data_IF_295547666481
#
_entry.id   IF_295547666481
#
_cell.length_a   1.000
_cell.length_b   1.000
_cell.length_c   1.000
_cell.angle_alpha   90.00
_cell.angle_beta   90.00
_cell.angle_gamma   90.00
#
_symmetry.space_group_name_H-M   'P 1'
#
loop_
_entity.id
_entity.type
_entity.pdbx_description
1 polymer ?
#
# COMPACT_ATOMS: atom_id res chain seq x y z
N UNK A 1 4.38 28.94 8.63
CA UNK A 1 3.84 28.38 7.72
C UNK A 1 4.12 26.40 7.01
N UNK A 2 4.22 25.77 7.66
CA UNK A 2 4.12 24.48 7.25
C UNK A 2 2.76 23.51 7.48
N UNK A 3 1.96 23.45 7.16
CA UNK A 3 0.79 22.46 7.02
C UNK A 3 0.70 21.75 5.90
N UNK A 4 1.80 20.42 6.25
CA UNK A 4 2.54 19.43 4.85
C UNK A 4 2.06 18.36 5.26
N UNK A 5 0.99 18.18 4.59
CA UNK A 5 0.38 16.41 4.43
C UNK A 5 -0.23 15.66 5.49
N UNK A 6 -1.33 15.69 5.88
CA UNK A 6 -1.68 14.56 6.38
C UNK A 6 -1.92 13.35 5.27
N UNK A 7 -0.63 12.44 6.00
CA UNK A 7 -0.33 11.32 5.57
C UNK A 7 -1.76 10.46 5.62
N UNK A 8 -2.48 9.93 4.87
CA UNK A 8 -3.53 9.18 4.35
C UNK A 8 -2.96 7.89 3.98
N UNK A 9 -1.93 7.37 5.27
CA UNK A 9 -1.61 6.12 5.14
C UNK A 9 -1.92 5.36 6.18
N UNK A 10 -2.61 5.85 7.11
CA UNK A 10 -3.48 5.02 8.03
C UNK A 10 -4.62 4.32 7.02
N UNK A 11 -5.29 4.98 6.53
CA UNK A 11 -6.72 4.54 6.12
C UNK A 11 -6.99 3.64 4.70
N UNK A 12 -7.66 2.72 4.79
CA UNK A 12 -7.86 1.75 4.06
C UNK A 12 -8.17 2.64 2.92
N UNK A 13 -7.36 2.22 1.55
CA UNK A 13 -7.61 2.96 0.18
C UNK A 13 -9.34 2.78 -0.61
N UNK A 14 -9.68 3.74 -0.87
CA UNK A 14 -11.44 3.40 -1.25
C UNK A 14 -11.10 3.11 -3.13
N UNK A 15 -10.24 2.69 -3.21
CA UNK A 15 -9.65 2.76 -5.17
C UNK A 15 -8.32 2.33 -4.95
N UNK A 16 -8.34 1.56 -6.53
CA UNK A 16 -6.89 0.67 -7.23
C UNK A 16 -6.08 2.06 -7.07
N UNK A 17 -6.33 3.58 -7.34
CA UNK A 17 -5.96 4.39 -7.74
C UNK A 17 -5.09 5.30 -6.67
N UNK A 18 -6.09 5.15 -5.60
CA UNK A 18 -5.42 5.64 -4.07
C UNK A 18 -4.60 4.81 -3.49
N UNK A 19 -4.45 3.20 -3.67
CA UNK A 19 -3.62 2.23 -3.13
C UNK A 19 -2.27 2.75 -4.20
N UNK A 20 -2.46 2.83 -5.19
CA UNK A 20 -1.06 2.86 -6.01
C UNK A 20 -0.65 4.38 -5.54
N UNK A 21 -0.87 5.31 -4.92
CA UNK A 21 -0.47 6.53 -4.78
C UNK A 21 -0.04 6.46 -3.10
N UNK A 22 -0.49 5.47 -2.15
CA UNK A 22 -0.25 5.08 -0.88
C UNK A 22 0.45 4.28 -1.31
N UNK A 23 1.33 3.69 -2.10
CA UNK A 23 2.33 2.58 -2.37
C UNK A 23 3.61 3.28 -3.03
N UNK A 24 3.01 4.19 -3.87
CA UNK A 24 4.26 5.51 -4.64
C UNK A 24 4.41 6.44 -3.71
N UNK A 25 3.86 6.88 -2.86
CA UNK A 25 4.38 7.76 -1.62
C UNK A 25 5.36 7.08 -0.73
N UNK A 26 5.11 5.57 -0.44
CA UNK A 26 6.27 4.66 0.44
C UNK A 26 7.15 4.45 -0.32
N UNK A 27 7.20 4.15 -1.14
CA UNK A 27 8.17 3.41 -2.02
C UNK A 27 9.19 5.16 -2.19
N UNK A 28 9.16 6.35 -2.22
CA UNK A 28 9.32 7.48 -2.72
C UNK A 28 9.88 7.21 -4.63
N UNK A 29 8.92 6.33 -5.07
CA UNK A 29 8.66 6.65 -6.78
C UNK A 29 7.66 6.89 -7.05
N UNK A 30 7.64 7.75 -8.90
CA UNK A 30 6.27 7.97 -9.23
C UNK A 30 5.29 7.10 -9.53
N UNK A 31 4.26 7.54 -9.23
CA UNK A 31 2.82 6.51 -9.27
C UNK A 31 2.51 5.94 -10.70
N UNK A 32 3.45 6.26 -11.76
CA UNK A 32 3.35 5.86 -13.08
C UNK A 32 4.53 4.34 -13.10
N UNK A 33 5.31 4.27 -12.00
CA UNK A 33 6.55 3.02 -11.90
C UNK A 33 5.87 1.74 -11.15
N UNK A 34 4.41 2.22 -10.05
CA UNK A 34 3.73 1.14 -9.50
C UNK A 34 2.84 0.68 -10.63
N UNK A 35 3.14 -0.36 -11.60
CA UNK A 35 2.11 -0.74 -12.18
C UNK A 35 1.25 -1.90 -11.55
N UNK A 36 0.05 -2.17 -12.18
CA UNK A 36 -0.47 -3.65 -11.97
C UNK A 36 0.09 -4.86 -11.40
N UNK A 37 0.70 -5.19 -12.22
CA UNK A 37 1.70 -6.51 -12.71
C UNK A 37 3.00 -6.63 -11.79
N UNK A 38 3.62 -5.10 -11.74
CA UNK A 38 4.67 -5.08 -10.92
C UNK A 38 5.12 -5.18 -9.64
N UNK A 39 5.97 -6.21 -9.47
CA UNK A 39 6.05 -6.61 -8.05
C UNK A 39 6.76 -5.53 -7.63
N UNK A 40 5.86 -5.20 -6.11
CA UNK A 40 6.36 -4.13 -5.41
C UNK A 40 7.69 -4.15 -4.59
N UNK A 41 8.10 -5.67 -4.52
CA UNK A 41 9.53 -5.52 -3.79
C UNK A 41 10.72 -5.20 -4.67
N UNK A 42 10.26 -5.72 -5.79
CA UNK A 42 11.56 -4.85 -6.77
C UNK A 42 11.74 -3.44 -6.81
N UNK A 43 10.94 -3.07 -6.94
CA UNK A 43 10.59 -1.35 -6.54
C UNK A 43 10.99 -1.11 -4.97
N UNK A 44 11.39 -1.89 -4.24
CA UNK A 44 11.76 -1.54 -2.87
C UNK A 44 10.46 -2.08 -1.90
N UNK A 45 9.79 -2.38 -2.06
CA UNK A 45 8.82 -2.72 -0.95
C UNK A 45 9.01 -3.35 -0.03
N UNK A 46 9.57 -3.41 1.40
CA UNK A 46 10.50 -5.16 1.96
C UNK A 46 9.17 -5.05 2.81
N UNK A 47 9.77 -6.02 3.95
CA UNK A 47 8.22 -6.85 5.24
C UNK A 47 8.27 -5.80 5.91
N UNK A 48 9.08 -4.57 6.54
CA UNK A 48 8.81 -3.27 7.27
C UNK A 48 7.91 -2.45 6.65
N UNK A 49 8.43 -2.15 5.17
CA UNK A 49 7.37 -1.48 4.69
C UNK A 49 6.08 -2.22 4.53
N UNK A 50 5.62 -3.57 4.46
CA UNK A 50 4.65 -4.08 4.46
C UNK A 50 3.92 -3.73 5.83
N UNK A 51 4.60 -4.24 6.78
CA UNK A 51 3.66 -4.39 8.34
C UNK A 51 3.61 -2.66 8.57
N UNK A 52 3.88 -1.96 8.25
CA UNK A 52 3.51 -0.55 8.69
C UNK A 52 2.84 0.01 7.83
N UNK A 53 2.32 -0.31 6.39
CA UNK A 53 1.27 0.20 5.63
C UNK A 53 0.18 -0.69 6.45
N UNK A 54 0.09 -2.41 6.45
CA UNK A 54 -1.11 -2.67 6.80
C UNK A 54 -1.38 -2.59 8.38
N UNK A 55 -0.62 -2.75 9.31
CA UNK A 55 -0.68 -2.36 10.48
C UNK A 55 -1.28 -0.69 10.86
N UNK A 56 -1.17 0.11 9.97
CA UNK A 56 -2.08 0.91 9.56
C UNK A 56 -3.34 0.82 9.24
N UNK A 57 -3.59 0.11 8.07
CA UNK A 57 -4.88 -0.78 7.47
C UNK A 57 -6.09 -1.29 8.76
N UNK A 58 -4.86 -2.03 9.11
CA UNK A 58 -5.76 -2.94 10.45
C UNK A 58 -6.40 -1.90 11.51
N UNK A 59 -5.53 -0.79 11.93
CA UNK A 59 -6.43 -0.17 13.21
C UNK A 59 -7.38 0.21 12.35
N UNK A 60 -7.60 0.98 10.76
CA UNK A 60 -8.99 1.03 10.58
C UNK A 60 -9.87 -0.20 10.39
N UNK A 61 -9.81 -0.91 10.64
CA UNK A 61 -10.60 -1.98 10.35
C UNK A 61 -10.58 -3.38 9.12
N UNK A 62 -9.46 -3.33 8.52
CA UNK A 62 -9.14 -4.48 8.08
C UNK A 62 -8.46 -5.61 8.10
N UNK A 63 -9.26 -6.81 7.55
CA UNK A 63 -9.12 -7.96 8.66
C UNK A 63 -8.41 -9.28 7.97
N UNK A 64 -7.75 -8.35 6.88
CA UNK A 64 -6.87 -9.31 6.26
C UNK A 64 -5.39 -9.10 6.89
N UNK A 65 -5.45 -10.62 6.70
CA UNK A 65 -3.32 -10.85 7.47
C UNK A 65 -2.07 -9.90 7.01
N UNK A 66 -1.59 -9.93 7.48
CA UNK A 66 0.13 -9.01 7.43
C UNK A 66 0.39 -10.12 6.03
N UNK A 67 0.48 -11.45 6.68
CA UNK A 67 0.98 -12.69 5.80
C UNK A 67 0.85 -12.51 4.18
N UNK A 68 -0.51 -12.24 3.87
CA UNK A 68 -1.12 -12.57 2.80
C UNK A 68 -0.71 -11.52 1.82
N UNK A 69 -0.05 -10.12 2.30
CA UNK A 69 0.04 -9.12 1.56
C UNK A 69 1.83 -9.14 1.60
N UNK A 70 2.24 -9.79 1.89
CA UNK A 70 3.83 -10.62 1.49
C UNK A 70 3.94 -11.72 0.99
N UNK A 71 2.96 -12.85 0.92
CA UNK A 71 2.90 -13.47 -0.55
C UNK A 71 2.66 -13.35 -2.08
N UNK A 72 1.91 -11.92 -1.77
CA UNK A 72 1.43 -11.30 -3.11
C UNK A 72 2.08 -10.04 -3.14
N UNK A 73 2.83 -9.87 -4.38
CA UNK A 73 3.40 -8.74 -4.14
C UNK A 73 3.47 -7.95 -5.21
N UNK A 74 1.64 -7.25 -5.99
CA UNK A 74 1.11 -6.59 -6.87
C UNK A 74 0.85 -5.51 -6.60
N UNK A 75 0.47 -4.97 -7.00
CA UNK A 75 -0.90 -3.42 -7.14
C UNK A 75 -2.24 -4.46 -6.78
N UNK A 76 -2.36 -5.32 -8.37
CA UNK A 76 -2.89 -5.80 -8.47
C UNK A 76 -3.92 -6.48 -7.29
N UNK A 77 -3.01 -7.24 -6.42
CA UNK A 77 -3.27 -8.59 -5.81
C UNK A 77 -3.22 -7.76 -4.12
N UNK A 78 -3.44 -6.80 -3.93
CA UNK A 78 -3.25 -5.57 -3.00
C UNK A 78 -4.23 -5.14 -2.90
N UNK A 79 -4.91 -5.00 -4.01
CA UNK A 79 -6.16 -4.66 -4.53
C UNK A 79 -7.74 -5.59 -3.90
N UNK A 80 -7.24 -6.59 -4.45
CA UNK A 80 -7.93 -7.79 -4.21
C UNK A 80 -8.48 -8.01 -2.98
N UNK A 81 -7.33 -7.93 -1.96
CA UNK A 81 -7.00 -8.23 -0.81
C UNK A 81 -7.98 -7.11 -0.18
N UNK A 82 -7.77 -5.90 -0.33
CA UNK A 82 -8.33 -4.62 0.62
C UNK A 82 -9.88 -4.61 -0.16
N UNK A 83 -10.71 -4.77 -1.33
CA UNK A 83 -11.58 -4.78 -1.70
C UNK A 83 -12.90 -6.06 -1.68
N UNK A 84 -12.51 -6.45 -0.28
CA UNK A 84 -12.78 -7.97 -0.16
C UNK A 84 -14.25 -7.94 0.72
#
# INVERSE_FOLDING_TARGET
>A
MRCGKLSNQGVIPGSKSELQRVLAERLGVSISEVLDDVNLQDLGLDSIGVMGIVSGWQRHGLRTEIAEFTAVPTLNDWWELISR
#
